data_IF_812679960890
#
_entry.id   IF_812679960890
#
_cell.length_a   1.000
_cell.length_b   1.000
_cell.length_c   1.000
_cell.angle_alpha   90.00
_cell.angle_beta   90.00
_cell.angle_gamma   90.00
#
_symmetry.space_group_name_H-M   'P 1'
#
loop_
_entity.id
_entity.type
_entity.pdbx_description
1 polymer ?
#
# COMPACT_ATOMS: atom_id res chain seq x y z
N UNK A 1 35.12 -6.12 20.35
CA UNK A 1 34.80 -5.65 18.90
C UNK A 1 34.49 -4.71 18.67
N UNK A 2 34.98 -3.25 18.29
CA UNK A 2 34.70 -2.31 18.82
C UNK A 2 34.31 -1.65 17.12
N UNK A 3 32.72 -1.70 17.33
CA UNK A 3 31.65 -1.63 16.10
C UNK A 3 31.86 0.15 15.80
N UNK A 4 33.16 0.07 14.76
CA UNK A 4 32.77 1.20 13.89
C UNK A 4 31.87 2.02 13.25
N UNK A 5 30.77 3.00 14.13
CA UNK A 5 29.62 3.82 13.19
C UNK A 5 30.35 4.66 12.17
N UNK A 6 30.61 3.94 10.93
CA UNK A 6 30.60 5.21 9.61
C UNK A 6 29.61 6.01 9.23
N UNK A 7 29.63 6.78 9.88
CA UNK A 7 28.24 7.73 9.53
C UNK A 7 28.56 8.07 8.43
N UNK A 8 27.77 7.52 7.27
CA UNK A 8 27.86 8.06 5.46
C UNK A 8 27.01 9.44 6.02
N UNK A 9 28.06 10.57 5.39
CA UNK A 9 27.80 12.07 5.35
C UNK A 9 27.26 11.56 4.00
N UNK A 10 25.97 11.39 3.59
CA UNK A 10 25.37 11.97 2.52
C UNK A 10 25.73 13.30 1.78
N UNK A 11 26.42 13.36 1.44
CA UNK A 11 27.24 15.12 0.92
C UNK A 11 25.90 14.76 -0.49
N UNK A 12 24.77 15.70 -1.29
CA UNK A 12 24.29 15.35 -2.20
C UNK A 12 25.64 15.70 -3.10
N UNK A 13 25.34 14.63 -4.07
CA UNK A 13 26.56 14.78 -5.08
C UNK A 13 25.89 15.11 -5.87
N UNK A 14 26.12 16.65 -5.97
CA UNK A 14 26.20 17.72 -7.34
C UNK A 14 26.65 17.12 -8.39
N UNK A 15 25.21 16.21 -9.44
CA UNK A 15 25.09 15.56 -10.22
C UNK A 15 25.58 16.62 -11.43
N UNK A 16 26.65 16.27 -12.42
CA UNK A 16 26.88 17.19 -13.40
C UNK A 16 26.24 17.34 -14.89
N UNK A 17 25.83 18.73 -14.96
CA UNK A 17 24.66 18.57 -16.20
C UNK A 17 24.94 17.85 -17.43
N UNK A 18 24.02 17.17 -18.21
CA UNK A 18 24.53 16.10 -19.35
C UNK A 18 23.65 16.70 -19.86
N UNK A 19 23.55 16.34 -21.59
CA UNK A 19 22.99 16.17 -22.63
C UNK A 19 23.01 17.96 -23.19
N UNK A 20 21.69 18.41 -23.68
CA UNK A 20 21.20 19.60 -24.01
C UNK A 20 21.49 20.72 -23.19
N UNK A 21 21.21 20.34 -21.98
CA UNK A 21 20.98 21.01 -20.37
C UNK A 21 22.65 21.48 -20.54
N UNK A 22 23.55 20.69 -20.44
CA UNK A 22 24.77 20.95 -20.08
C UNK A 22 25.51 22.31 -20.60
N UNK A 23 25.28 22.82 -21.88
CA UNK A 23 25.42 23.64 -22.77
C UNK A 23 24.68 25.21 -22.37
N UNK A 24 25.91 26.12 -21.88
CA UNK A 24 26.00 27.38 -21.30
C UNK A 24 25.26 27.48 -19.97
N UNK A 25 24.85 26.02 -18.91
CA UNK A 25 24.75 26.00 -18.03
C UNK A 25 25.74 26.19 -16.83
N UNK A 26 25.38 27.32 -15.73
CA UNK A 26 26.41 26.95 -14.50
C UNK A 26 26.48 25.69 -14.23
N UNK A 27 27.90 25.17 -13.91
CA UNK A 27 28.19 24.06 -13.14
C UNK A 27 27.27 23.29 -12.28
N UNK A 28 26.40 22.84 -12.17
CA UNK A 28 25.53 21.97 -11.28
C UNK A 28 24.47 22.56 -11.00
N UNK A 29 24.13 23.63 -12.03
CA UNK A 29 22.73 24.19 -12.31
C UNK A 29 21.95 23.26 -12.92
N UNK A 30 21.57 21.79 -12.76
CA UNK A 30 20.74 21.26 -13.43
C UNK A 30 19.86 20.11 -12.33
N UNK A 31 18.31 20.10 -13.32
CA UNK A 31 17.73 19.42 -12.36
C UNK A 31 16.95 18.77 -13.27
N UNK A 32 16.31 17.45 -13.19
CA UNK A 32 15.88 16.35 -13.63
C UNK A 32 14.31 16.73 -13.60
N UNK A 33 13.50 16.24 -14.69
CA UNK A 33 12.27 16.44 -15.17
C UNK A 33 11.83 15.34 -16.05
N UNK A 34 10.93 14.10 -15.31
CA UNK A 34 11.14 12.80 -15.70
C UNK A 34 12.56 12.28 -16.24
N UNK A 35 12.93 11.98 -17.64
CA UNK A 35 13.88 11.48 -17.72
C UNK A 35 15.09 12.44 -18.71
N UNK A 36 14.44 13.78 -18.77
CA UNK A 36 15.17 14.92 -19.28
C UNK A 36 16.15 15.93 -17.72
N UNK A 37 17.00 16.50 -18.60
CA UNK A 37 17.87 17.09 -17.26
C UNK A 37 17.05 18.70 -17.94
N UNK A 38 17.63 19.99 -17.15
CA UNK A 38 16.80 21.09 -16.87
C UNK A 38 18.18 21.72 -16.81
N UNK A 39 18.61 22.87 -17.58
CA UNK A 39 19.04 23.95 -16.96
C UNK A 39 18.02 24.87 -16.15
N UNK A 40 18.92 25.02 -14.46
CA UNK A 40 18.20 25.94 -13.72
C UNK A 40 18.74 27.39 -13.47
N UNK A 41 19.84 27.60 -14.13
CA UNK A 41 21.10 28.72 -14.11
C UNK A 41 21.69 28.99 -14.89
N UNK A 42 21.53 30.16 -16.08
CA UNK A 42 22.87 29.47 -17.10
C UNK A 42 23.99 30.67 -16.71
N UNK A 43 25.09 30.61 -17.57
CA UNK A 43 25.81 31.77 -17.85
C UNK A 43 25.61 33.15 -17.92
N UNK A 44 26.69 33.88 -17.67
CA UNK A 44 25.74 35.43 -18.11
C UNK A 44 25.89 35.60 -20.03
N UNK A 45 24.69 36.65 -19.81
CA UNK A 45 23.76 36.67 -21.49
C UNK A 45 22.87 35.56 -21.97
N UNK A 46 23.06 34.35 -21.07
CA UNK A 46 21.77 33.42 -21.55
C UNK A 46 20.83 33.52 -20.57
N UNK A 47 19.76 32.59 -21.04
CA UNK A 47 18.86 32.44 -19.61
C UNK A 47 18.12 30.84 -20.31
N UNK A 48 17.63 30.36 -19.43
CA UNK A 48 16.55 28.89 -19.41
C UNK A 48 15.30 29.13 -20.15
N UNK A 49 15.49 28.54 -20.90
CA UNK A 49 14.40 28.58 -22.22
C UNK A 49 14.07 26.57 -22.47
N UNK A 50 12.88 26.39 -22.38
CA UNK A 50 12.49 25.03 -22.26
C UNK A 50 14.15 23.86 -21.82
N UNK A 51 14.30 24.39 -20.83
CA UNK A 51 15.28 23.49 -20.19
C UNK A 51 16.83 23.71 -20.48
N UNK A 52 16.98 24.82 -21.52
CA UNK A 52 18.32 24.83 -22.25
C UNK A 52 18.55 26.91 -22.31
N UNK A 53 19.44 26.50 -22.05
CA UNK A 53 20.64 28.31 -21.92
C UNK A 53 20.52 28.63 -23.98
N UNK A 54 19.00 29.81 -23.65
CA UNK A 54 19.22 30.67 -24.82
C UNK A 54 19.97 31.86 -24.97
N UNK A 55 20.35 32.46 -25.86
CA UNK A 55 20.87 34.08 -25.66
C UNK A 55 19.62 34.87 -24.87
N UNK A 56 19.65 35.88 -23.99
CA UNK A 56 18.83 36.41 -23.55
C UNK A 56 18.41 37.50 -24.74
N UNK A 57 18.81 38.08 -25.53
CA UNK A 57 18.90 39.06 -26.25
C UNK A 57 17.74 38.93 -27.22
N UNK A 58 17.32 37.48 -27.63
CA UNK A 58 16.68 36.77 -28.59
C UNK A 58 15.71 36.28 -28.07
N UNK A 59 15.43 35.98 -26.79
CA UNK A 59 14.23 35.42 -25.22
C UNK A 59 13.28 36.91 -25.35
N UNK A 60 13.32 37.37 -25.38
CA UNK A 60 12.73 39.15 -24.74
C UNK A 60 11.39 38.83 -24.67
N UNK A 61 10.90 37.83 -25.71
CA UNK A 61 9.00 37.45 -25.96
C UNK A 61 9.26 36.79 -25.38
N UNK A 62 9.65 36.04 -24.44
CA UNK A 62 9.55 34.66 -23.77
C UNK A 62 10.07 35.02 -22.50
N UNK A 63 11.04 35.25 -21.96
CA UNK A 63 11.53 35.44 -21.01
C UNK A 63 12.21 37.09 -20.98
N UNK A 64 11.73 37.78 -19.12
CA UNK A 64 12.13 38.80 -18.88
C UNK A 64 12.74 38.95 -17.45
N UNK A 65 13.58 39.77 -17.61
CA UNK A 65 13.53 40.68 -15.77
C UNK A 65 12.20 41.07 -15.61
N UNK A 66 12.20 41.05 -14.14
CA UNK A 66 11.04 41.64 -13.48
C UNK A 66 10.68 43.20 -14.13
N UNK A 67 11.39 44.09 -14.76
CA UNK A 67 10.74 44.97 -15.11
C UNK A 67 10.69 44.48 -17.03
N UNK A 68 10.60 43.66 -17.59
CA UNK A 68 10.37 43.72 -18.78
C UNK A 68 11.50 43.71 -19.94
N UNK A 69 12.41 44.13 -19.10
CA UNK A 69 14.08 44.01 -20.59
C UNK A 69 14.91 42.58 -20.35
N UNK A 70 15.93 42.64 -21.22
CA UNK A 70 16.32 41.35 -21.28
C UNK A 70 16.79 40.78 -19.75
N UNK A 71 16.32 39.02 -19.12
CA UNK A 71 17.04 38.81 -17.96
C UNK A 71 18.63 38.24 -18.38
N UNK A 72 19.07 37.90 -17.22
CA UNK A 72 20.25 37.28 -17.21
C UNK A 72 20.64 36.30 -16.27
N UNK A 73 21.14 35.02 -16.75
CA UNK A 73 21.55 33.85 -15.74
C UNK A 73 19.74 33.02 -15.84
N UNK A 74 18.89 33.87 -15.39
CA UNK A 74 17.87 32.96 -14.88
C UNK A 74 16.17 33.62 -15.21
N UNK A 75 15.33 33.87 -15.38
CA UNK A 75 14.06 34.38 -16.03
C UNK A 75 13.88 34.61 -14.77
N UNK A 76 12.96 36.16 -14.72
CA UNK A 76 12.60 36.22 -13.33
C UNK A 76 10.77 36.46 -13.89
N UNK A 77 10.51 36.46 -15.25
CA UNK A 77 9.07 37.06 -15.88
C UNK A 77 9.22 36.22 -17.33
N UNK A 78 7.60 35.22 -17.00
CA UNK A 78 7.86 34.44 -18.35
C UNK A 78 7.08 35.51 -19.16
N UNK A 79 6.46 35.24 -20.61
CA UNK A 79 5.68 35.78 -21.30
C UNK A 79 4.76 35.26 -22.49
N UNK A 80 3.64 35.22 -22.71
CA UNK A 80 3.12 34.54 -23.78
C UNK A 80 2.99 32.81 -23.48
N UNK A 81 2.89 31.75 -24.43
CA UNK A 81 2.35 30.75 -24.12
C UNK A 81 3.73 29.85 -23.53
N UNK A 82 4.03 30.56 -22.77
CA UNK A 82 5.01 30.59 -22.00
C UNK A 82 4.99 29.86 -20.63
N UNK A 83 5.54 29.44 -19.35
CA UNK A 83 5.28 28.86 -17.99
C UNK A 83 6.34 29.25 -17.35
N UNK A 84 6.44 29.86 -16.73
CA UNK A 84 7.79 29.73 -15.44
C UNK A 84 7.96 28.45 -14.72
N UNK A 85 8.91 28.14 -14.31
CA UNK A 85 9.58 26.90 -13.93
C UNK A 85 10.87 26.99 -13.31
N UNK A 86 10.91 26.95 -12.33
CA UNK A 86 12.52 27.12 -11.63
C UNK A 86 13.67 28.25 -12.43
N UNK A 87 13.34 29.02 -12.67
CA UNK A 87 14.27 30.16 -13.35
C UNK A 87 13.95 29.71 -14.45
N UNK A 88 13.28 29.66 -15.26
CA UNK A 88 13.33 29.25 -16.78
C UNK A 88 11.72 28.96 -17.01
N UNK A 89 11.47 29.24 -18.77
CA UNK A 89 10.11 30.11 -18.93
C UNK A 89 10.07 28.17 -20.29
N UNK A 90 9.40 27.71 -20.25
CA UNK A 90 8.84 26.12 -20.74
C UNK A 90 7.37 26.95 -21.65
N UNK A 91 7.45 25.95 -22.93
CA UNK A 91 6.52 26.33 -23.60
C UNK A 91 5.65 24.61 -23.72
N UNK A 92 4.41 24.21 -23.81
CA UNK A 92 3.54 23.05 -23.65
C UNK A 92 3.73 22.24 -24.94
N UNK A 93 3.96 23.10 -26.40
CA UNK A 93 4.54 21.97 -27.14
C UNK A 93 5.79 22.27 -27.67
N UNK A 94 6.85 22.00 -25.88
CA UNK A 94 8.02 21.29 -26.27
C UNK A 94 8.05 20.25 -25.36
N UNK A 95 8.99 19.12 -25.59
CA UNK A 95 8.71 18.19 -24.90
C UNK A 95 8.95 18.12 -23.43
N UNK A 96 9.68 18.96 -23.18
CA UNK A 96 9.83 18.93 -21.37
C UNK A 96 8.86 19.69 -20.55
N UNK A 97 8.13 20.80 -21.98
CA UNK A 97 7.22 21.80 -20.60
C UNK A 97 5.87 20.83 -20.91
N UNK A 98 5.58 19.99 -22.01
CA UNK A 98 4.82 18.78 -22.36
C UNK A 98 4.43 18.51 -20.83
N UNK A 99 5.48 18.13 -20.20
CA UNK A 99 5.45 16.91 -18.93
C UNK A 99 5.27 17.34 -17.75
N UNK A 100 5.06 19.03 -18.02
CA UNK A 100 5.10 19.54 -16.36
C UNK A 100 3.79 20.41 -16.86
N UNK A 101 3.02 20.60 -17.73
CA UNK A 101 2.08 21.72 -17.81
C UNK A 101 1.56 21.33 -19.34
N UNK A 102 -0.05 20.67 -19.42
CA UNK A 102 -0.69 20.63 -20.74
C UNK A 102 -1.17 22.04 -21.53
N UNK A 103 -1.74 23.21 -20.32
CA UNK A 103 -1.96 24.03 -21.31
C UNK A 103 -1.01 25.62 -20.57
N UNK A 104 -1.11 26.53 -21.06
CA UNK A 104 -0.16 27.59 -20.65
C UNK A 104 -0.65 29.13 -21.43
N UNK A 105 -0.46 29.76 -20.64
CA UNK A 105 -1.29 31.35 -21.21
C UNK A 105 -0.53 32.61 -20.39
N UNK A 106 -0.40 33.32 -20.48
CA UNK A 106 0.41 34.92 -20.36
C UNK A 106 2.02 34.85 -19.38
N UNK A 107 2.32 33.83 -19.65
CA UNK A 107 3.38 33.00 -19.03
C UNK A 107 3.75 32.31 -17.75
N UNK A 108 2.16 32.00 -17.71
CA UNK A 108 1.79 30.69 -16.50
C UNK A 108 1.21 29.69 -17.03
N UNK A 109 1.35 28.47 -16.15
CA UNK A 109 0.77 26.91 -16.59
C UNK A 109 -0.55 27.24 -16.08
N UNK A 110 -1.45 27.08 -16.84
CA UNK A 110 -3.51 26.75 -16.63
C UNK A 110 -3.84 25.62 -16.66
N UNK A 111 -3.09 24.44 -16.74
CA UNK A 111 -3.45 23.06 -16.68
C UNK A 111 -2.37 22.48 -16.48
N UNK A 112 -1.67 21.79 -15.39
CA UNK A 112 -0.59 21.10 -15.35
C UNK A 112 -0.70 19.71 -15.64
N UNK A 113 0.26 18.81 -16.06
CA UNK A 113 0.30 17.78 -16.60
C UNK A 113 0.61 16.43 -14.95
N UNK A 114 0.13 15.14 -15.48
CA UNK A 114 -0.24 13.88 -14.13
C UNK A 114 1.58 13.79 -13.63
N UNK A 115 1.42 14.40 -12.28
CA UNK A 115 2.51 14.54 -12.01
C UNK A 115 3.31 16.15 -10.87
N UNK A 116 2.36 16.74 -11.64
CA UNK A 116 1.94 18.22 -11.36
C UNK A 116 1.17 19.20 -10.70
N UNK A 117 1.04 20.00 -10.33
CA UNK A 117 -0.06 20.79 -10.00
C UNK A 117 -0.02 22.20 -9.93
N UNK A 118 -0.98 23.10 -10.04
CA UNK A 118 -1.11 24.56 -10.20
C UNK A 118 -1.15 25.19 -8.83
N UNK A 119 -0.29 26.02 -8.45
CA UNK A 119 -0.33 26.47 -7.22
C UNK A 119 -1.58 27.27 -6.73
N UNK A 120 -2.74 27.38 -7.52
CA UNK A 120 -4.15 28.30 -7.31
C UNK A 120 -4.34 29.37 -8.84
N UNK A 121 -4.94 30.05 -8.64
CA UNK A 121 -5.28 31.05 -9.87
C UNK A 121 -4.52 31.77 -9.67
N UNK A 122 -4.57 32.52 -8.46
CA UNK A 122 -3.89 33.82 -8.14
C UNK A 122 -1.85 34.03 -8.50
N UNK A 123 -1.32 32.66 -8.97
CA UNK A 123 -0.02 33.09 -9.41
C UNK A 123 0.45 33.72 -10.33
N UNK A 124 1.27 34.25 -10.41
CA UNK A 124 2.02 35.53 -11.10
C UNK A 124 2.60 35.13 -12.06
N UNK A 125 2.94 35.52 -13.12
CA UNK A 125 3.79 35.09 -14.00
C UNK A 125 5.30 35.27 -13.89
N UNK A 126 5.60 36.10 -12.89
CA UNK A 126 7.13 36.00 -12.14
C UNK A 126 6.99 35.26 -10.93
N UNK A 127 6.24 34.18 -10.26
CA UNK A 127 6.20 33.50 -9.93
C UNK A 127 6.37 31.80 -10.39
N UNK A 128 7.01 30.67 -10.07
CA UNK A 128 6.41 29.64 -10.64
C UNK A 128 5.43 28.64 -10.49
N UNK A 129 4.73 28.51 -11.83
CA UNK A 129 3.53 28.12 -12.12
C UNK A 129 3.24 26.66 -12.26
N UNK A 130 3.79 25.78 -11.34
CA UNK A 130 3.79 24.26 -11.32
C UNK A 130 4.73 23.70 -10.37
N UNK A 131 4.15 22.91 -9.85
CA UNK A 131 4.56 22.52 -8.75
C UNK A 131 4.61 21.30 -9.10
N UNK A 132 5.91 19.85 -8.30
CA UNK A 132 5.71 18.53 -8.57
C UNK A 132 4.92 18.33 -7.22
N UNK A 133 4.53 16.91 -7.41
CA UNK A 133 3.65 16.17 -7.05
C UNK A 133 4.75 15.69 -5.70
N UNK A 134 5.95 15.89 -5.85
CA UNK A 134 6.82 15.37 -5.01
C UNK A 134 7.63 16.23 -4.63
N UNK A 135 7.52 17.28 -4.88
CA UNK A 135 8.53 18.51 -4.07
C UNK A 135 7.83 18.79 -2.95
N UNK A 136 7.91 18.04 -1.55
CA UNK A 136 7.62 18.41 -0.17
C UNK A 136 8.31 19.73 0.76
N UNK A 137 9.69 20.03 -0.05
CA UNK A 137 10.66 20.45 0.76
C UNK A 137 10.74 22.08 0.35
N UNK A 138 10.68 22.26 -1.17
CA UNK A 138 11.06 23.40 -1.65
C UNK A 138 9.84 24.39 -2.06
N UNK A 139 8.66 23.70 -2.95
CA UNK A 139 7.26 24.12 -2.89
C UNK A 139 7.46 25.51 -3.81
N UNK A 140 6.23 26.71 -3.80
CA UNK A 140 6.20 27.62 -4.24
C UNK A 140 5.87 28.58 -3.23
N UNK A 141 5.78 30.10 -2.94
CA UNK A 141 5.08 30.76 -2.25
C UNK A 141 4.20 32.31 -3.18
N UNK A 142 3.20 31.53 -3.21
CA UNK A 142 2.44 32.78 -4.15
C UNK A 142 2.37 33.78 -3.44
N UNK A 143 2.72 34.84 -3.46
CA UNK A 143 2.15 36.56 -2.80
C UNK A 143 0.56 36.56 -2.83
N UNK A 144 0.40 36.76 -3.74
CA UNK A 144 -0.77 37.39 -4.17
C UNK A 144 -2.13 36.36 -3.35
N UNK A 145 -1.70 35.71 -2.75
CA UNK A 145 -2.34 34.42 -1.62
C UNK A 145 -1.96 34.39 0.03
N UNK A 146 -2.04 35.82 0.29
CA UNK A 146 -1.39 35.67 1.67
C UNK A 146 0.01 35.54 1.98
N UNK A 147 0.89 35.46 0.57
CA UNK A 147 2.14 34.24 1.01
C UNK A 147 1.91 33.01 1.15
N UNK A 148 0.65 31.72 0.91
CA UNK A 148 0.99 30.55 0.73
C UNK A 148 2.08 30.02 0.43
N UNK A 149 2.46 28.95 0.65
CA UNK A 149 3.33 27.77 0.04
C UNK A 149 3.30 26.95 -0.22
N UNK A 150 2.83 26.59 -1.60
CA UNK A 150 2.41 25.67 -1.86
C UNK A 150 3.59 24.42 -2.26
N UNK A 151 2.96 22.83 -1.91
CA UNK A 151 4.04 22.07 -1.60
C UNK A 151 3.16 20.64 -2.09
N UNK A 152 4.31 19.92 -2.71
CA UNK A 152 3.90 18.39 -2.83
C UNK A 152 4.18 17.55 -1.68
N UNK A 153 3.93 16.08 -1.87
CA UNK A 153 4.38 15.16 -1.01
C UNK A 153 5.41 14.38 -1.42
N UNK A 154 6.35 14.18 -0.36
CA UNK A 154 7.28 13.01 -0.70
C UNK A 154 6.97 11.84 -1.29
N UNK A 155 7.84 11.30 -2.19
CA UNK A 155 7.81 10.59 -3.23
C UNK A 155 5.52 10.37 -3.64
N UNK A 156 5.27 11.46 -3.79
CA UNK A 156 3.82 11.50 -4.47
C UNK A 156 4.09 11.27 -6.17
N UNK A 157 3.74 10.70 -7.11
CA UNK A 157 3.84 10.63 -8.59
C UNK A 157 2.72 11.60 -9.33
N UNK A 158 1.42 11.06 -8.61
CA UNK A 158 0.49 11.85 -8.59
C UNK A 158 -0.24 12.51 -7.81
N UNK A 159 -1.02 13.84 -7.97
CA UNK A 159 -1.63 14.43 -6.97
C UNK A 159 -2.83 15.42 -7.77
N UNK A 160 -3.63 16.23 -6.60
CA UNK A 160 -4.65 17.27 -7.47
C UNK A 160 -3.83 18.27 -6.48
N UNK A 161 -3.83 19.36 -6.79
CA UNK A 161 -4.06 21.04 -6.41
C UNK A 161 -4.46 20.85 -4.70
N UNK A 162 -4.26 21.56 -3.56
CA UNK A 162 -4.83 21.40 -2.27
C UNK A 162 -6.08 21.98 -2.48
N UNK A 163 -7.00 21.46 -1.61
CA UNK A 163 -8.51 22.07 -1.45
C UNK A 163 -7.65 23.63 -0.96
N UNK A 164 -8.88 24.43 -1.51
CA UNK A 164 -8.69 25.74 -0.31
C UNK A 164 -9.63 25.57 0.76
N UNK A 165 -8.85 25.05 2.06
CA UNK A 165 -9.27 25.23 2.99
C UNK A 165 -9.18 26.18 3.82
N UNK A 166 -10.25 26.81 4.19
CA UNK A 166 -10.54 28.07 4.78
C UNK A 166 -9.72 27.46 6.48
N UNK A 167 -9.03 28.56 6.79
CA UNK A 167 -9.04 28.77 8.49
C UNK A 167 -8.28 27.92 9.11
N UNK A 168 -7.13 26.96 8.42
CA UNK A 168 -5.86 26.83 9.05
C UNK A 168 -4.55 27.50 8.99
N UNK A 169 -4.01 28.16 10.24
CA UNK A 169 -2.56 28.72 10.14
C UNK A 169 -1.44 28.03 9.92
N UNK A 170 -1.55 27.51 8.74
CA UNK A 170 -0.48 26.94 8.12
C UNK A 170 -0.24 27.35 7.03
N UNK A 171 1.09 28.26 7.01
CA UNK A 171 1.34 28.71 5.98
C UNK A 171 1.75 28.05 4.45
N UNK A 172 1.21 26.48 4.97
CA UNK A 172 1.98 25.16 3.78
C UNK A 172 0.51 24.68 3.21
N UNK A 173 0.67 24.77 2.19
CA UNK A 173 -0.83 24.04 1.31
C UNK A 173 -0.03 22.53 0.50
N UNK A 174 -0.36 21.75 1.15
CA UNK A 174 -0.15 20.58 0.85
C UNK A 174 -0.89 20.08 -0.25
N UNK A 175 -0.34 19.80 -1.70
CA UNK A 175 -0.66 18.53 -2.50
C UNK A 175 -2.06 17.33 -1.78
N UNK A 176 -2.79 16.79 -2.60
CA UNK A 176 -3.50 15.64 -2.28
C UNK A 176 -2.96 14.65 -2.91
N UNK A 177 -2.14 13.64 -2.22
CA UNK A 177 -1.39 12.70 -2.85
C UNK A 177 -2.76 11.75 -4.04
N UNK A 178 -2.58 11.22 -4.80
CA UNK A 178 -3.71 10.76 -5.32
C UNK A 178 -2.63 8.90 -5.52
N UNK A 179 -1.77 9.40 -5.88
CA UNK A 179 -0.89 7.61 -6.22
C UNK A 179 0.68 8.15 -5.85
N UNK A 180 0.83 6.69 -4.88
CA UNK A 180 2.78 7.05 -4.09
C UNK A 180 3.73 6.33 -5.58
N UNK A 181 5.09 6.92 -5.47
CA UNK A 181 5.96 6.19 -5.95
C UNK A 181 5.88 4.55 -6.15
N UNK A 182 6.27 3.63 -6.94
CA UNK A 182 6.27 2.59 -6.89
C UNK A 182 7.33 1.97 -5.38
N UNK A 183 6.15 0.74 -5.22
CA UNK A 183 6.33 0.01 -3.67
C UNK A 183 6.23 0.98 -2.43
N UNK A 184 5.37 2.60 -2.89
CA UNK A 184 4.84 2.80 -1.94
C UNK A 184 3.85 2.69 -1.25
N UNK A 185 3.22 2.97 -0.12
CA UNK A 185 1.76 3.07 0.48
C UNK A 185 0.61 4.79 0.34
N UNK A 186 0.10 4.77 -0.65
CA UNK A 186 -0.90 6.09 -0.07
C UNK A 186 -1.75 5.61 1.07
N UNK A 187 -1.34 6.53 2.00
CA UNK A 187 -2.35 6.89 3.53
C UNK A 187 -2.72 7.92 3.27
N UNK A 188 -4.55 8.09 3.45
CA UNK A 188 -5.21 9.22 3.43
C UNK A 188 -6.36 9.23 4.76
N UNK A 189 -6.17 10.08 5.47
CA UNK A 189 -6.97 9.78 6.77
C UNK A 189 -7.94 10.58 6.60
N UNK A 190 -8.52 11.11 5.53
CA UNK A 190 -9.77 11.62 5.27
C UNK A 190 -9.24 13.58 5.22
N UNK A 191 -8.27 14.23 5.71
CA UNK A 191 -7.66 15.17 5.95
C UNK A 191 -6.28 15.63 5.09
N UNK A 192 -5.56 14.52 5.09
CA UNK A 192 -4.48 14.75 4.39
C UNK A 192 -4.14 13.33 3.84
N UNK A 193 -3.11 13.35 2.81
CA UNK A 193 -2.50 12.29 2.28
C UNK A 193 -1.10 11.95 2.43
N UNK A 194 -0.56 10.69 2.55
CA UNK A 194 0.54 10.73 2.85
C UNK A 194 1.30 9.37 2.17
N UNK A 195 2.51 9.30 1.30
CA UNK A 195 3.05 7.98 0.81
C UNK A 195 3.91 7.70 2.17
N UNK A 196 3.65 6.45 2.37
CA UNK A 196 4.61 5.23 3.46
C UNK A 196 5.12 4.49 3.04
N UNK A 197 6.41 4.16 4.09
CA UNK A 197 7.52 3.70 3.13
C UNK A 197 7.59 2.13 2.92
N UNK A 198 6.28 1.67 3.88
CA UNK A 198 5.93 -0.09 3.87
C UNK A 198 4.68 -0.67 4.02
N UNK A 199 4.11 -1.79 3.98
CA UNK A 199 3.29 -2.11 4.48
C UNK A 199 2.73 -1.74 5.94
N UNK A 200 3.72 -2.23 6.41
CA UNK A 200 3.65 -1.78 8.49
C UNK A 200 3.65 -0.43 8.71
N UNK A 201 3.84 0.46 7.69
CA UNK A 201 3.76 2.23 8.27
C UNK A 201 2.45 2.46 8.05
N UNK A 202 1.53 1.88 7.37
CA UNK A 202 0.10 1.76 7.29
C UNK A 202 0.06 2.19 8.90
N UNK A 203 0.46 1.99 9.78
CA UNK A 203 -0.10 0.92 11.03
C UNK A 203 -1.72 0.92 11.46
N UNK A 204 -1.67 0.86 13.07
CA UNK A 204 -3.15 0.51 13.32
C UNK A 204 -4.08 1.12 12.36
N UNK A 205 -5.44 0.50 13.02
CA UNK A 205 -6.35 1.30 11.68
C UNK A 205 -6.21 1.22 10.49
N UNK A 206 -5.26 0.66 9.66
CA UNK A 206 -5.48 0.88 8.34
C UNK A 206 -4.76 -0.48 7.95
N UNK A 207 -5.32 -1.39 6.79
CA UNK A 207 -4.93 -2.35 5.72
C UNK A 207 -3.59 -1.96 5.33
N UNK A 208 -2.89 -2.73 4.71
CA UNK A 208 -1.93 -2.46 3.42
C UNK A 208 -2.42 -3.46 2.63
N UNK A 209 -3.23 -2.85 0.98
CA UNK A 209 -3.69 -3.11 0.23
C UNK A 209 -2.59 -3.17 -1.09
N UNK A 210 -1.95 -3.96 -1.85
CA UNK A 210 -1.27 -3.89 -3.29
C UNK A 210 -2.18 -3.93 -3.58
N UNK A 211 -1.48 -2.55 -5.16
CA UNK A 211 -2.30 -2.97 -6.50
C UNK A 211 -1.26 -2.31 -7.30
N UNK A 212 -1.09 -2.87 -8.38
CA UNK A 212 -0.16 -3.20 -9.07
C UNK A 212 -0.65 -1.65 -10.41
N UNK A 213 -1.94 -1.50 -10.49
CA UNK A 213 -2.88 -0.68 -11.25
C UNK A 213 -2.70 0.99 -10.77
N UNK A 214 -3.20 0.65 -9.65
CA UNK A 214 -4.02 2.03 -8.99
C UNK A 214 -2.83 2.38 -7.87
N UNK A 215 -2.04 1.77 -7.53
CA UNK A 215 -0.57 2.18 -6.54
C UNK A 215 -1.21 1.40 -5.26
N UNK A 216 -0.15 0.74 -4.89
CA UNK A 216 -0.53 0.35 -2.97
C UNK A 216 -1.62 1.42 -2.38
N UNK A 217 -2.02 0.86 -1.37
CA UNK A 217 -3.15 1.86 -0.37
C UNK A 217 -3.10 1.61 0.78
N UNK A 218 -2.95 2.41 1.89
CA UNK A 218 -3.28 1.70 3.71
C UNK A 218 -4.53 2.36 3.11
N UNK A 219 -6.03 1.18 3.36
CA UNK A 219 -7.52 0.66 3.53
C UNK A 219 -8.03 1.20 4.82
N UNK A 220 -8.39 2.40 5.30
CA UNK A 220 -8.88 2.15 7.02
C UNK A 220 -9.61 1.10 6.92
N UNK A 221 -9.59 0.31 8.13
CA UNK A 221 -10.20 -0.80 9.00
C UNK A 221 -11.72 -0.68 9.00
N UNK A 222 -12.15 0.54 9.02
CA UNK A 222 -13.28 0.88 9.20
C UNK A 222 -14.33 1.91 7.97
N UNK A 223 -13.71 1.35 6.79
CA UNK A 223 -13.85 2.03 6.06
C UNK A 223 -15.53 1.43 5.55
N UNK A 224 -16.47 2.37 4.99
CA UNK A 224 -17.68 2.30 5.09
C UNK A 224 -18.29 1.43 3.84
N UNK A 225 -17.39 0.79 2.46
CA UNK A 225 -17.69 0.25 1.74
C UNK A 225 -16.88 -1.52 2.04
N UNK A 226 -16.39 -1.67 2.49
CA UNK A 226 -15.60 -3.27 3.06
C UNK A 226 -14.80 -3.07 3.73
N UNK A 227 -14.86 -2.14 5.33
CA UNK A 227 -14.21 -2.24 6.35
C UNK A 227 -14.92 -3.24 7.32
N UNK A 228 -14.78 -2.88 8.91
CA UNK A 228 -15.57 -3.76 9.68
C UNK A 228 -15.39 -2.68 10.66
N UNK A 229 -16.79 -1.92 11.07
CA UNK A 229 -16.95 -1.04 12.25
C UNK A 229 -16.38 -1.37 13.92
N UNK A 230 -15.70 -0.61 14.22
CA UNK A 230 -15.01 -1.14 15.73
C UNK A 230 -13.74 -1.60 15.36
N UNK A 231 -13.08 -2.08 14.57
CA UNK A 231 -11.96 -2.73 14.02
C UNK A 231 -10.52 -1.60 14.39
N UNK A 232 -9.79 -2.14 15.27
CA UNK A 232 -8.52 -1.28 15.86
C UNK A 232 -7.55 -1.67 15.02
N UNK A 233 -7.32 -3.13 14.47
CA UNK A 233 -6.68 -3.45 13.44
C UNK A 233 -7.17 -4.17 12.89
N UNK A 234 -6.32 -4.49 11.35
CA UNK A 234 -6.80 -5.38 10.17
C UNK A 234 -5.82 -5.69 9.26
N UNK A 235 -5.89 -6.57 8.56
CA UNK A 235 -4.99 -6.83 7.20
C UNK A 235 -5.97 -6.74 6.05
N UNK A 236 -5.89 -6.84 4.61
CA UNK A 236 -6.25 -6.84 3.84
C UNK A 236 -6.39 -8.53 2.98
N UNK A 237 -7.19 -8.67 2.87
CA UNK A 237 -7.84 -10.12 2.13
C UNK A 237 -7.64 -9.70 0.30
N UNK A 238 -6.18 -10.14 -0.01
CA UNK A 238 -6.28 -9.91 -1.62
C UNK A 238 -7.41 -10.97 -2.09
N UNK A 239 -7.63 -12.64 -1.54
CA UNK A 239 -8.33 -13.75 -2.31
C UNK A 239 -9.82 -13.11 -2.39
N UNK A 240 -10.24 -12.65 -1.36
CA UNK A 240 -11.84 -12.31 -1.33
C UNK A 240 -11.99 -10.64 -1.50
N UNK A 241 -11.07 -9.78 -1.80
CA UNK A 241 -10.93 -8.66 -1.57
C UNK A 241 -11.37 -7.55 -0.63
N UNK A 242 -11.03 -7.71 0.48
CA UNK A 242 -11.90 -7.44 1.62
C UNK A 242 -10.79 -7.18 2.90
N UNK A 243 -11.58 -5.99 3.67
CA UNK A 243 -10.61 -6.15 5.06
C UNK A 243 -10.77 -7.25 6.08
N UNK A 244 -9.96 -7.70 6.50
CA UNK A 244 -10.02 -8.94 7.90
C UNK A 244 -9.46 -8.05 8.95
N UNK A 245 -10.21 -7.82 9.87
CA UNK A 245 -10.36 -7.03 11.17
C UNK A 245 -9.42 -8.67 12.58
N UNK A 246 -8.45 -7.97 12.65
CA UNK A 246 -7.65 -8.88 13.88
C UNK A 246 -8.07 -8.87 14.96
N UNK A 247 -8.11 -7.72 15.20
CA UNK A 247 -8.38 -6.93 16.73
C UNK A 247 -9.63 -5.77 16.49
N UNK A 248 -10.68 -5.79 17.41
CA UNK A 248 -11.84 -5.00 17.62
C UNK A 248 -11.17 -3.62 18.79
N UNK A 249 -11.71 -2.40 19.30
CA UNK A 249 -11.61 -1.92 19.64
C UNK A 249 -11.97 -1.81 21.33
N UNK A 250 -13.26 -2.41 21.28
CA UNK A 250 -13.82 -2.79 22.79
C UNK A 250 -14.45 -3.87 22.39
N UNK A 251 -15.28 -4.45 21.31
CA UNK A 251 -15.83 -5.12 21.14
C UNK A 251 -15.25 -6.81 20.74
N UNK A 252 -16.04 -7.80 20.44
CA UNK A 252 -15.19 -9.37 20.73
C UNK A 252 -15.08 -9.72 19.20
N UNK A 253 -13.74 -9.95 17.91
CA UNK A 253 -14.12 -10.74 17.21
C UNK A 253 -14.61 -11.55 17.02
N UNK A 254 -15.37 -11.87 15.95
CA UNK A 254 -16.15 -13.37 15.51
C UNK A 254 -15.88 -13.32 14.19
N UNK A 255 -15.33 -14.53 13.90
CA UNK A 255 -15.02 -15.47 12.55
C UNK A 255 -15.57 -16.06 12.02
N UNK A 256 -16.62 -16.14 10.98
CA UNK A 256 -17.54 -16.91 10.03
C UNK A 256 -16.69 -18.13 9.57
N UNK A 257 -17.61 -19.00 8.95
CA UNK A 257 -16.76 -20.11 8.27
C UNK A 257 -16.16 -19.73 6.85
N UNK A 258 -16.82 -18.81 6.56
CA UNK A 258 -16.09 -17.96 5.00
C UNK A 258 -14.98 -17.28 5.38
N UNK A 259 -14.58 -17.25 6.89
CA UNK A 259 -13.40 -16.68 6.98
C UNK A 259 -13.89 -14.89 7.30
N UNK A 260 -14.91 -14.37 7.03
CA UNK A 260 -15.27 -13.05 7.30
C UNK A 260 -15.72 -12.77 8.90
N UNK A 261 -14.33 -11.64 9.18
CA UNK A 261 -14.46 -11.18 10.61
C UNK A 261 -15.33 -9.99 11.04
N UNK A 262 -16.25 -9.78 12.32
CA UNK A 262 -16.93 -8.95 12.59
C UNK A 262 -16.53 -8.79 14.35
N UNK A 263 -16.72 -7.22 14.48
CA UNK A 263 -16.90 -7.18 15.88
C UNK A 263 -18.23 -6.95 16.17
N UNK A 264 -18.54 -7.92 17.13
CA UNK A 264 -19.64 -7.78 18.06
C UNK A 264 -19.79 -7.68 19.49
N UNK A 265 -21.13 -7.78 20.51
CA UNK A 265 -20.52 -7.28 21.49
C UNK A 265 -20.60 -9.17 22.25
N UNK A 266 -19.90 -8.77 23.74
CA UNK A 266 -19.60 -10.12 24.42
C UNK A 266 -20.98 -11.25 24.34
N UNK A 267 -22.14 -10.80 24.43
CA UNK A 267 -23.51 -11.57 24.49
C UNK A 267 -23.86 -12.15 22.96
N UNK A 268 -23.35 -11.72 22.02
CA UNK A 268 -23.64 -12.40 20.98
C UNK A 268 -22.68 -13.69 20.43
N UNK A 269 -21.17 -13.96 21.63
CA UNK A 269 -20.88 -15.00 21.53
C UNK A 269 -21.36 -16.10 21.98
N UNK A 270 -22.40 -16.30 21.56
CA UNK A 270 -23.56 -17.52 22.16
C UNK A 270 -23.86 -18.64 20.85
N UNK A 271 -24.27 -19.92 21.78
CA UNK A 271 -24.21 -20.93 20.75
C UNK A 271 -23.22 -21.51 19.66
N UNK A 272 -23.23 -21.23 18.73
CA UNK A 272 -22.08 -21.42 17.61
C UNK A 272 -20.31 -20.94 18.23
N UNK A 273 -20.24 -20.32 19.22
CA UNK A 273 -18.78 -19.35 19.83
C UNK A 273 -19.32 -19.26 21.66
N UNK A 274 -18.43 -18.68 22.39
CA UNK A 274 -18.52 -18.43 23.45
C UNK A 274 -16.82 -17.42 23.53
N UNK A 275 -17.40 -16.44 24.83
CA UNK A 275 -16.08 -14.98 24.29
C UNK A 275 -15.30 -15.19 25.20
N UNK A 276 -13.91 -15.12 24.80
CA UNK A 276 -12.87 -15.17 25.36
C UNK A 276 -12.22 -13.76 25.39
N UNK A 277 -11.93 -12.99 26.41
CA UNK A 277 -11.49 -11.45 26.80
C UNK A 277 -9.75 -11.33 27.03
N UNK A 278 -9.24 -10.90 26.66
CA UNK A 278 -7.95 -10.35 26.20
C UNK A 278 -7.66 -9.49 25.58
N UNK A 279 -6.81 -8.51 26.95
CA UNK A 279 -6.89 -6.33 27.04
C UNK A 279 -5.71 -6.84 25.48
N UNK A 280 -4.66 -8.19 25.67
CA UNK A 280 -3.08 -7.64 24.83
C UNK A 280 -3.67 -7.92 23.77
N UNK A 281 -4.08 -9.17 23.32
CA UNK A 281 -4.14 -9.27 21.73
C UNK A 281 -5.79 -9.30 21.31
N UNK A 282 -6.64 -9.13 22.03
CA UNK A 282 -8.39 -8.48 21.44
C UNK A 282 -8.81 -9.34 21.88
N UNK A 283 -10.19 -9.11 22.46
CA UNK A 283 -11.47 -10.05 22.59
C UNK A 283 -11.49 -10.76 21.64
N UNK A 284 -12.09 -11.91 21.81
CA UNK A 284 -12.62 -13.19 20.61
C UNK A 284 -14.16 -13.73 20.94
N UNK A 285 -14.45 -13.87 19.94
CA UNK A 285 -15.54 -15.08 19.86
C UNK A 285 -14.98 -16.52 19.63
N UNK A 286 -14.35 -17.32 20.16
CA UNK A 286 -13.75 -18.51 20.20
C UNK A 286 -14.74 -19.11 19.44
N UNK A 287 -14.68 -19.97 18.31
CA UNK A 287 -15.87 -20.76 17.61
C UNK A 287 -15.91 -22.09 18.16
N UNK A 288 -17.00 -22.73 18.60
CA UNK A 288 -17.29 -24.03 18.93
C UNK A 288 -16.03 -25.08 18.38
N UNK A 289 -16.03 -24.95 16.69
CA UNK A 289 -15.60 -25.80 15.74
C UNK A 289 -13.71 -25.62 16.06
N UNK A 290 -13.26 -24.83 17.00
CA UNK A 290 -12.05 -24.03 17.15
C UNK A 290 -11.09 -24.59 17.59
N UNK A 291 -10.72 -25.82 17.35
CA UNK A 291 -9.47 -27.18 18.13
C UNK A 291 -8.42 -25.75 18.10
N UNK A 292 -7.76 -24.93 17.59
CA UNK A 292 -6.49 -24.11 17.33
C UNK A 292 -6.55 -23.41 18.67
N UNK A 293 -8.15 -22.90 19.00
CA UNK A 293 -8.08 -21.87 19.85
C UNK A 293 -7.48 -20.79 20.43
N UNK A 294 -7.63 -20.08 21.63
CA UNK A 294 -6.69 -18.33 21.61
C UNK A 294 -6.46 -18.68 23.22
N UNK A 295 -5.62 -17.59 23.48
CA UNK A 295 -5.03 -17.64 24.92
C UNK A 295 -6.00 -16.71 25.36
N UNK A 296 -5.88 -16.39 27.00
CA UNK A 296 -6.50 -15.73 27.52
C UNK A 296 -5.48 -14.41 28.05
N UNK A 297 -5.29 -13.14 28.57
CA UNK A 297 -4.48 -12.12 29.17
C UNK A 297 -3.40 -12.79 30.15
N UNK A 298 -3.67 -14.18 30.92
CA UNK A 298 -3.26 -14.80 31.81
C UNK A 298 -2.50 -16.24 31.35
N UNK A 299 -2.37 -16.38 29.46
CA UNK A 299 -1.60 -17.28 29.06
C UNK A 299 -2.72 -18.44 28.92
N UNK A 300 -3.82 -18.55 29.31
CA UNK A 300 -4.41 -19.62 29.58
C UNK A 300 -4.99 -20.11 28.61
N UNK A 301 -5.09 -21.46 27.80
CA UNK A 301 -5.45 -21.71 26.66
C UNK A 301 -7.11 -21.94 26.44
N UNK A 302 -8.28 -21.59 25.63
CA UNK A 302 -9.48 -21.73 25.42
C UNK A 302 -9.47 -21.81 24.22
N UNK A 303 -10.28 -22.98 24.10
CA UNK A 303 -10.28 -23.85 22.35
C UNK A 303 -11.97 -24.38 22.74
N UNK A 304 -12.27 -24.91 21.55
CA UNK A 304 -13.36 -25.47 20.70
C UNK A 304 -13.26 -27.19 20.66
N UNK A 305 -14.11 -27.85 20.08
CA UNK A 305 -14.19 -28.96 20.06
C UNK A 305 -14.28 -29.27 18.46
N UNK A 306 -13.25 -30.30 17.68
CA UNK A 306 -13.51 -30.81 16.36
C UNK A 306 -14.81 -30.83 15.65
N UNK A 307 -14.80 -30.63 14.99
CA UNK A 307 -16.52 -30.85 14.38
C UNK A 307 -17.47 -30.26 15.19
N UNK A 308 -17.56 -29.22 16.07
CA UNK A 308 -18.62 -29.25 17.38
C UNK A 308 -19.69 -27.76 16.51
N UNK A 309 -20.52 -28.31 16.03
CA UNK A 309 -21.65 -26.53 16.09
C UNK A 309 -22.21 -25.57 16.66
N UNK A 310 -22.56 -26.24 18.34
CA UNK A 310 -22.89 -25.71 19.52
C UNK A 310 -22.16 -26.33 20.57
N UNK A 311 -21.70 -25.21 21.61
CA UNK A 311 -21.07 -25.25 22.55
C UNK A 311 -21.68 -24.55 23.73
N UNK A 312 -21.41 -24.97 24.70
CA UNK A 312 -21.30 -24.01 26.44
C UNK A 312 -19.45 -24.10 26.63
N UNK A 313 -19.40 -22.14 27.13
CA UNK A 313 -18.67 -21.85 27.65
C UNK A 313 -17.79 -22.74 28.81
N UNK A 314 -16.63 -23.06 28.67
CA UNK A 314 -16.20 -23.63 29.97
C UNK A 314 -15.86 -23.02 31.51
N UNK A 315 -16.07 -23.37 32.22
CA UNK A 315 -16.52 -22.68 33.63
C UNK A 315 -14.24 -22.00 34.08
N UNK A 316 -13.55 -23.19 33.22
CA UNK A 316 -12.46 -21.88 33.77
C UNK A 316 -11.89 -22.43 32.25
N UNK A 317 -10.10 -21.72 31.80
CA UNK A 317 -9.99 -22.33 30.61
C UNK A 317 -9.74 -23.89 30.15
N UNK A 318 -9.38 -24.42 29.37
CA UNK A 318 -10.08 -25.42 28.59
C UNK A 318 -10.65 -25.32 26.97
N UNK A 319 -11.33 -26.76 26.66
CA UNK A 319 -11.75 -27.08 25.59
C UNK A 319 -13.15 -27.02 26.40
N UNK A 320 -14.07 -26.31 25.41
CA UNK A 320 -15.52 -25.93 25.58
C UNK A 320 -16.36 -27.26 25.30
N UNK A 321 -17.53 -27.38 26.10
CA UNK A 321 -18.78 -28.60 25.89
C UNK A 321 -19.27 -28.42 25.23
N UNK A 322 -18.98 -29.65 23.91
CA UNK A 322 -19.77 -30.03 22.93
C UNK A 322 -21.26 -30.05 23.23
N UNK A 323 -22.31 -29.23 22.58
CA UNK A 323 -23.96 -29.67 23.03
C UNK A 323 -24.45 -30.14 21.48
N UNK A 324 -23.90 -30.07 20.34
CA UNK A 324 -24.50 -30.22 18.86
C UNK A 324 -23.16 -30.39 18.13
N UNK A 325 -23.32 -31.44 17.31
CA UNK A 325 -22.25 -31.48 16.14
C UNK A 325 -22.55 -31.00 15.02
N UNK A 326 -21.34 -30.68 14.24
CA UNK A 326 -22.22 -30.18 12.99
C UNK A 326 -22.49 -31.35 12.08
N UNK A 327 -23.55 -31.02 11.35
CA UNK A 327 -23.89 -32.32 9.92
C UNK A 327 -22.93 -33.39 9.57
N UNK A 328 -23.45 -34.27 10.03
CA UNK A 328 -22.57 -35.51 9.71
C UNK A 328 -21.84 -36.34 10.49
N UNK A 329 -21.69 -35.51 11.74
CA UNK A 329 -21.35 -36.06 13.20
C UNK A 329 -22.33 -36.32 14.29
N UNK A 330 -22.27 -37.05 14.93
CA UNK A 330 -23.21 -37.63 16.13
C UNK A 330 -22.13 -37.62 17.48
N UNK A 331 -22.99 -36.74 18.56
CA UNK A 331 -22.29 -36.49 20.18
C UNK A 331 -21.92 -37.56 20.56
N UNK A 332 -20.74 -37.49 20.89
CA UNK A 332 -20.25 -38.81 22.11
C UNK A 332 -20.00 -38.65 23.70
N UNK A 333 -20.73 -38.49 24.43
CA UNK A 333 -20.23 -37.77 25.20
C UNK A 333 -20.50 -35.86 24.85
N UNK A 334 -19.06 -35.59 25.08
CA UNK A 334 -18.48 -34.04 24.56
C UNK A 334 -17.83 -34.00 23.58
N UNK A 335 -17.84 -34.73 22.64
CA UNK A 335 -16.80 -35.05 20.97
C UNK A 335 -17.85 -35.33 20.28
N UNK A 336 -17.27 -35.24 18.69
CA UNK A 336 -18.03 -35.38 17.93
C UNK A 336 -17.60 -36.35 16.82
N UNK A 337 -18.06 -37.49 16.74
CA UNK A 337 -17.90 -38.73 16.06
C UNK A 337 -18.21 -38.32 14.57
N UNK A 338 -17.62 -39.03 13.36
CA UNK A 338 -18.34 -39.01 12.33
C UNK A 338 -19.64 -40.25 12.18
N UNK A 339 -20.68 -39.61 12.02
CA UNK A 339 -22.04 -40.17 12.02
C UNK A 339 -22.26 -41.39 10.69
N UNK A 340 -21.33 -42.09 10.80
CA UNK A 340 -21.03 -42.75 9.55
C UNK A 340 -21.83 -44.29 9.73
N UNK A 341 -22.99 -44.51 9.12
CA UNK A 341 -24.27 -45.84 9.04
C UNK A 341 -22.78 -46.64 7.86
N UNK A 342 -21.56 -46.58 7.58
CA UNK A 342 -20.64 -47.73 6.91
C UNK A 342 -20.21 -48.08 7.97
N UNK A 343 -20.93 -49.01 9.31
CA UNK A 343 -20.37 -50.67 9.79
C UNK A 343 -20.34 -51.40 8.09
N UNK A 344 -19.46 -51.25 7.35
CA UNK A 344 -19.15 -52.58 6.36
C UNK A 344 -17.22 -52.66 6.85
N UNK A 345 -17.44 -53.67 7.54
CA UNK A 345 -16.00 -54.55 7.53
C UNK A 345 -15.04 -53.67 8.30
N UNK A 346 -13.82 -53.96 9.50
CA UNK A 346 -14.24 -54.99 10.14
C UNK A 346 -13.53 -54.30 11.56
N UNK A 347 -13.49 -55.51 13.06
CA UNK A 347 -12.83 -54.87 13.86
C UNK A 347 -11.36 -55.11 14.06
N UNK A 348 -10.58 -54.79 14.63
CA UNK A 348 -9.52 -54.21 14.84
C UNK A 348 -8.69 -56.05 15.09
N UNK A 349 -9.38 -56.72 15.33
CA UNK A 349 -9.06 -58.05 15.32
C UNK A 349 -8.58 -58.97 13.95
N UNK A 350 -8.79 -58.32 12.73
CA UNK A 350 -8.84 -59.53 11.36
C UNK A 350 -7.80 -58.86 10.68
N UNK A 351 -7.34 -57.41 10.68
CA UNK A 351 -6.02 -56.50 9.98
C UNK A 351 -4.55 -57.63 10.14
N UNK A 352 -4.66 -58.99 10.70
CA UNK A 352 -3.94 -59.65 10.58
C UNK A 352 -3.60 -60.55 10.13
N UNK A 353 -4.55 -60.42 8.94
CA UNK A 353 -4.62 -61.95 8.00
C UNK A 353 -4.63 -61.87 6.64
N UNK A 354 -5.15 -60.97 6.09
CA UNK A 354 -5.83 -60.10 5.02
C UNK A 354 -4.57 -59.89 3.92
N UNK A 355 -3.20 -59.20 4.31
CA UNK A 355 -2.21 -58.74 3.78
C UNK A 355 -0.88 -59.91 3.52
N UNK A 356 -1.22 -60.89 4.59
CA UNK A 356 -0.26 -62.42 4.03
C UNK A 356 -0.60 -63.19 2.85
N UNK A 357 -2.19 -63.15 3.06
CA UNK A 357 -2.89 -64.13 1.45
C UNK A 357 -2.58 -63.48 0.27
N UNK A 358 -3.04 -61.71 -0.04
CA UNK A 358 -2.62 -61.07 -1.04
C UNK A 358 -1.22 -61.47 -1.58
N UNK A 359 -0.37 -61.37 -0.62
CA UNK A 359 1.28 -61.21 -0.83
C UNK A 359 2.08 -62.37 -1.51
N UNK A 360 1.64 -63.78 -0.61
CA UNK A 360 1.37 -65.01 -1.45
C UNK A 360 1.23 -65.54 -2.47
N UNK A 361 -0.40 -65.04 -2.54
CA UNK A 361 -1.01 -65.18 -4.18
C UNK A 361 -0.29 -64.26 -5.37
N UNK A 362 0.46 -63.16 -4.91
CA UNK A 362 1.04 -62.28 -5.81
C UNK A 362 2.46 -62.71 -6.08
N UNK A 363 3.08 -62.55 -4.66
CA UNK A 363 3.99 -63.80 -4.55
C UNK A 363 4.61 -64.71 -5.53
N UNK A 364 3.53 -65.92 -5.24
CA UNK A 364 2.95 -66.82 -5.93
C UNK A 364 2.99 -67.40 -8.02
N UNK A 365 2.03 -66.55 -7.93
CA UNK A 365 2.24 -65.88 -9.39
C UNK A 365 3.07 -65.32 -10.39
N UNK A 366 3.88 -63.93 -9.22
CA UNK A 366 5.44 -64.06 -9.86
C UNK A 366 6.52 -64.85 -10.54
N UNK A 367 6.57 -65.87 -9.09
CA UNK A 367 7.53 -66.58 -9.00
C UNK A 367 6.79 -68.10 -10.29
N UNK A 368 6.04 -68.34 -10.67
CA UNK A 368 5.36 -69.28 -10.94
C UNK A 368 5.68 -68.96 -12.62
N UNK A 369 5.57 -67.29 -12.59
CA UNK A 369 5.80 -66.76 -14.49
C UNK A 369 6.88 -66.72 -14.36
N UNK A 370 7.84 -66.24 -13.79
CA UNK A 370 9.33 -66.33 -13.68
C UNK A 370 9.88 -67.54 -14.24
N UNK A 371 9.19 -68.41 -13.14
CA UNK A 371 10.15 -70.43 -13.28
C UNK A 371 9.43 -70.41 -15.20
N UNK A 372 8.22 -70.09 -14.98
CA UNK A 372 7.45 -70.72 -16.53
C UNK A 372 8.43 -70.17 -17.47
N UNK A 373 9.06 -68.92 -17.91
CA UNK A 373 9.53 -68.20 -18.47
C UNK A 373 11.24 -68.74 -19.12
N UNK A 374 11.62 -68.60 -17.38
CA UNK A 374 12.95 -69.15 -17.93
C UNK A 374 13.32 -70.52 -17.88
N UNK A 375 12.52 -71.40 -17.61
CA UNK A 375 12.57 -73.05 -17.52
C UNK A 375 12.04 -73.66 -18.81
N UNK A 376 11.35 -72.80 -19.33
CA UNK A 376 10.58 -73.17 -21.19
C UNK A 376 11.19 -72.76 -21.93
N UNK A 377 12.29 -72.39 -22.01
CA UNK A 377 13.28 -72.15 -22.78
C UNK A 377 14.29 -72.65 -23.27
N UNK A 378 14.53 -73.72 -22.40
CA UNK A 378 16.05 -74.47 -21.88
C UNK A 378 15.14 -76.30 -22.68
N UNK A 379 13.90 -76.62 -23.53
CA UNK A 379 13.44 -77.89 -23.61
C UNK A 379 13.53 -78.04 -24.66
#
# INVERSE_FOLDING_TARGET
MLLLAIYFAVGALAVACEGDAANQCESTKCESVGDAQICTECVADNVPINGRCEAAAGATGKCTNSGGAAATKVCAKCAGKTFMYKGGCYETTNAIGKTMCTEAADGKCTAAATGYFVPGDKVANTEQSVVSCGDAATGVTVAADSNNVYKGIANCEECTAPDAAAGARATDKFAKCTKCSAGKYLKDDGSTTQCVATANDCGDGYAAKQDTDSGNQCVSCEDTTKGVTGCAKCTYDSANARIQCTKCTDKYLKTAADGTTTCVDQDKCVTDSFPVTNAQTGNKCVSCGDETGVTDASNKKWNGVANCAKCTQPSAAGTAKCTACASGFNLEGETCVSASANRSALSTGAIAGISVAAVVVVGGLVGFLCWWFVCRGKA
#
